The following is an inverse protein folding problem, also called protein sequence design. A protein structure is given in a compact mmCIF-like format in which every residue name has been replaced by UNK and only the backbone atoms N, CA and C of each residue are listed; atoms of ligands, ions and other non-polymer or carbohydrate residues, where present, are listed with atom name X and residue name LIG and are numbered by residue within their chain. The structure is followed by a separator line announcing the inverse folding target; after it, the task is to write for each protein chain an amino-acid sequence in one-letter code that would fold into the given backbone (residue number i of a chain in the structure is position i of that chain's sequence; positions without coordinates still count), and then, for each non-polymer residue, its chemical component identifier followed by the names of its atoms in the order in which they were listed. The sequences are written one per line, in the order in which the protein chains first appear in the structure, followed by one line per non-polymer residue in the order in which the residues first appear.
data_IF_891410778321
#
_entry.id   IF_891410778321
#
_cell.length_a   1.000
_cell.length_b   1.000
_cell.length_c   1.000
_cell.angle_alpha   90.00
_cell.angle_beta   90.00
_cell.angle_gamma   90.00
#
_symmetry.space_group_name_H-M   'P 1'
#
loop_
_entity.id
_entity.type
_entity.pdbx_description
1 polymer ?
#
# COMPACT_ATOMS: atom_id res chain seq x y z
N UNK A 1 5.78 16.76 -13.89
CA UNK A 1 5.12 16.90 -15.16
C UNK A 1 4.01 16.00 -15.71
N UNK A 2 4.34 14.73 -15.42
CA UNK A 2 3.98 14.15 -15.99
C UNK A 2 2.33 12.84 -15.78
N UNK A 3 2.46 13.60 -13.89
CA UNK A 3 0.87 12.89 -13.67
C UNK A 3 -0.35 13.59 -14.22
N UNK A 4 -0.34 14.65 -14.79
CA UNK A 4 -1.01 15.42 -15.15
C UNK A 4 -1.87 14.83 -16.26
N UNK A 5 -1.11 13.50 -17.04
CA UNK A 5 -2.09 12.79 -18.39
C UNK A 5 -2.81 12.05 -17.78
N UNK A 6 -2.35 11.67 -16.58
CA UNK A 6 -3.06 10.69 -15.74
C UNK A 6 -4.04 10.80 -14.95
N UNK A 7 -4.41 12.02 -14.23
CA UNK A 7 -5.17 12.68 -13.29
C UNK A 7 -6.39 12.74 -13.64
N UNK A 8 -7.18 13.35 -14.69
CA UNK A 8 -8.17 13.27 -15.43
C UNK A 8 -9.14 11.66 -15.92
N UNK A 9 -7.98 10.13 -15.82
CA UNK A 9 -8.27 9.25 -16.09
C UNK A 9 -8.71 7.85 -14.59
N UNK A 10 -9.92 7.05 -15.02
CA UNK A 10 -10.23 6.56 -14.03
C UNK A 10 -9.71 5.36 -14.33
N UNK A 11 -9.21 4.59 -13.71
CA UNK A 11 -8.64 3.10 -14.00
C UNK A 11 -9.38 2.05 -13.84
N UNK A 12 -9.41 1.10 -14.93
CA UNK A 12 -10.24 0.02 -14.92
C UNK A 12 -10.54 -0.75 -13.83
N UNK A 13 -9.45 -1.11 -13.32
CA UNK A 13 -9.54 -2.17 -11.87
C UNK A 13 -8.93 -1.29 -10.54
N UNK A 14 -10.26 -0.93 -9.43
CA UNK A 14 -11.61 -1.35 -9.41
C UNK A 14 -12.64 -0.63 -10.39
N UNK A 15 -12.35 0.12 -11.12
CA UNK A 15 -13.09 0.95 -12.09
C UNK A 15 -13.68 1.66 -11.61
N UNK A 16 -14.77 2.72 -12.06
CA UNK A 16 -16.16 2.93 -11.28
C UNK A 16 -16.52 2.55 -10.46
N UNK A 17 -16.82 1.31 -10.30
CA UNK A 17 -17.65 0.81 -9.75
C UNK A 17 -18.18 0.97 -7.85
N UNK A 18 -16.69 1.35 -7.27
CA UNK A 18 -17.06 1.59 -5.94
C UNK A 18 -17.55 2.99 -5.76
N UNK A 19 -17.84 3.86 -6.90
CA UNK A 19 -18.16 5.08 -6.60
C UNK A 19 -19.84 5.13 -7.27
N UNK A 20 -20.08 4.52 -7.91
CA UNK A 20 -21.55 3.70 -8.59
C UNK A 20 -22.16 3.31 -7.25
N UNK A 21 -21.67 2.05 -6.62
CA UNK A 21 -22.40 1.54 -5.40
C UNK A 21 -22.07 2.63 -4.30
N UNK A 22 -21.91 3.95 -4.20
CA UNK A 22 -21.81 4.27 -3.32
C UNK A 22 -22.81 5.71 -3.57
N UNK A 23 -22.92 6.00 -4.95
CA UNK A 23 -24.30 6.49 -4.94
C UNK A 23 -25.64 5.97 -5.00
N UNK A 24 -25.81 4.82 -5.29
CA UNK A 24 -26.59 3.75 -5.15
C UNK A 24 -26.93 3.39 -3.65
N UNK A 25 -26.13 3.51 -2.37
CA UNK A 25 -26.63 2.97 -1.76
C UNK A 25 -26.09 3.67 -0.49
N UNK A 26 -25.52 5.18 -0.71
CA UNK A 26 -24.50 6.00 0.44
C UNK A 26 -23.81 5.64 1.05
N UNK A 27 -24.39 5.37 2.58
CA UNK A 27 -23.00 5.01 3.83
C UNK A 27 -23.33 3.81 3.32
N UNK A 28 -24.43 2.98 3.51
CA UNK A 28 -24.34 1.06 3.14
C UNK A 28 -23.35 0.37 2.50
N UNK A 29 -23.18 1.59 1.11
CA UNK A 29 -21.78 0.99 0.53
C UNK A 29 -20.71 0.85 1.30
N UNK A 30 -20.09 1.08 2.47
CA UNK A 30 -18.77 0.64 3.48
C UNK A 30 -19.23 -0.67 3.39
N UNK A 31 -20.72 -1.01 3.57
CA UNK A 31 -20.82 -2.56 4.15
C UNK A 31 -20.74 -3.25 3.38
N UNK A 32 -20.83 -3.21 1.41
CA UNK A 32 -21.04 -4.47 0.44
C UNK A 32 -20.20 -4.69 -0.02
N UNK A 33 -18.87 -4.65 0.36
CA UNK A 33 -17.47 -5.13 -0.35
C UNK A 33 -17.54 -6.41 -0.42
N UNK A 34 -17.10 -7.29 -1.68
CA UNK A 34 -17.29 -8.20 -2.20
C UNK A 34 -15.69 -8.90 -2.50
N UNK A 35 -14.98 -9.88 -2.01
CA UNK A 35 -15.13 -10.53 -0.44
C UNK A 35 -14.97 -9.88 0.85
N UNK A 36 -14.36 -9.13 0.70
CA UNK A 36 -14.00 -8.17 1.98
C UNK A 36 -14.37 -6.77 1.72
N UNK A 37 -14.41 -6.27 3.20
CA UNK A 37 -15.53 -5.02 3.32
C UNK A 37 -14.88 -3.53 2.31
N UNK A 38 -13.41 -3.90 2.42
CA UNK A 38 -12.98 -2.64 1.44
C UNK A 38 -13.36 -1.51 2.07
N UNK A 39 -13.33 -1.09 3.14
CA UNK A 39 -14.21 0.18 3.41
C UNK A 39 -13.09 1.38 3.58
N UNK A 40 -11.32 1.66 3.42
CA UNK A 40 -11.04 2.57 3.04
C UNK A 40 -11.24 2.90 1.68
N UNK A 41 -11.20 2.06 0.80
CA UNK A 41 -11.75 2.73 -0.74
C UNK A 41 -13.16 2.64 -1.13
N UNK A 42 -14.13 2.55 -0.34
CA UNK A 42 -15.47 2.79 -0.34
C UNK A 42 -15.49 3.73 0.82
N UNK A 43 -14.52 4.11 1.43
CA UNK A 43 -14.67 5.89 2.07
C UNK A 43 -14.19 6.96 1.33
N UNK A 44 -13.54 6.37 0.45
CA UNK A 44 -13.03 7.49 -0.38
C UNK A 44 -14.13 7.65 -1.42
N UNK A 45 -14.46 6.37 -2.22
CA UNK A 45 -15.55 6.72 -3.44
C UNK A 45 -16.85 7.49 -2.75
N UNK A 46 -17.19 7.09 -1.85
CA UNK A 46 -18.30 7.57 -0.96
C UNK A 46 -17.78 9.43 -0.67
N UNK A 47 -16.76 9.48 -0.64
CA UNK A 47 -16.45 11.23 -0.57
C UNK A 47 -16.38 11.79 -2.01
N UNK A 48 -15.80 10.32 -2.79
CA UNK A 48 -15.74 11.03 -3.97
C UNK A 48 -17.51 11.64 -4.98
N UNK A 49 -18.09 10.47 -4.45
CA UNK A 49 -19.79 10.45 -5.04
C UNK A 49 -20.42 12.12 -4.79
N UNK A 50 -19.79 12.57 -3.47
CA UNK A 50 -20.45 14.07 -3.25
C UNK A 50 -20.26 15.14 -4.32
N UNK A 51 -18.82 14.99 -5.24
CA UNK A 51 -18.81 15.82 -6.33
C UNK A 51 -19.17 15.61 -7.56
N UNK A 52 -19.56 16.95 -8.48
CA UNK A 52 -19.77 16.78 -9.67
C UNK A 52 -19.35 15.35 -10.68
N UNK A 53 -19.74 14.77 -11.38
CA UNK A 53 -19.66 13.63 -12.05
C UNK A 53 -18.59 13.64 -13.08
N UNK A 54 -18.58 15.07 -13.93
CA UNK A 54 -17.17 15.21 -14.20
C UNK A 54 -15.49 15.55 -13.64
N UNK A 55 -15.50 15.78 -12.63
CA UNK A 55 -14.62 15.96 -11.55
C UNK A 55 -14.40 15.21 -10.64
N UNK A 56 -14.89 13.93 -10.77
CA UNK A 56 -14.95 12.48 -9.78
C UNK A 56 -13.45 12.28 -10.23
N UNK A 57 -12.98 11.55 -11.13
CA UNK A 57 -11.72 11.23 -11.59
C UNK A 57 -10.74 12.12 -10.60
N UNK A 58 -10.74 13.44 -10.79
CA UNK A 58 -9.55 14.28 -10.59
C UNK A 58 -9.53 14.32 -8.78
N UNK A 59 -11.10 13.79 -7.92
CA UNK A 59 -11.39 14.27 -6.94
C UNK A 59 -10.68 12.95 -6.43
N UNK A 60 -10.96 12.05 -7.18
CA UNK A 60 -10.38 10.29 -6.59
C UNK A 60 -9.20 10.57 -6.38
N UNK A 61 -8.33 10.60 -7.83
CA UNK A 61 -6.66 10.90 -7.27
C UNK A 61 -6.24 11.65 -6.36
N UNK A 62 -6.79 12.62 -5.82
CA UNK A 62 -6.30 13.55 -5.36
C UNK A 62 -6.28 13.00 -3.59
N UNK A 63 -7.62 12.57 -3.42
CA UNK A 63 -7.77 11.92 -2.27
C UNK A 63 -7.02 10.50 -1.89
N UNK A 64 -6.69 9.70 -3.49
CA UNK A 64 -6.08 8.74 -2.67
C UNK A 64 -4.20 9.15 -2.75
N UNK A 65 -3.77 10.07 -3.39
CA UNK A 65 -2.50 10.93 -3.16
C UNK A 65 -2.38 11.25 -1.76
N UNK A 66 -3.69 12.23 -1.22
CA UNK A 66 -3.55 11.95 0.12
C UNK A 66 -3.51 10.99 1.27
N UNK A 67 -4.02 10.02 0.94
CA UNK A 67 -4.17 8.59 1.90
C UNK A 67 -2.34 8.22 1.74
N UNK A 68 -2.15 8.46 0.75
CA UNK A 68 -0.62 7.83 0.55
C UNK A 68 0.13 8.61 1.11
N UNK A 69 -0.11 10.18 1.13
CA UNK A 69 1.35 10.90 1.76
C UNK A 69 0.89 10.98 3.12
N UNK A 70 -0.08 10.83 3.67
CA UNK A 70 -0.49 10.69 5.28
C UNK A 70 0.14 9.20 5.93
N UNK A 71 0.35 8.22 5.19
CA UNK A 71 0.63 6.84 5.38
C UNK A 71 2.19 7.29 5.62
N UNK A 72 2.76 7.92 4.69
CA UNK A 72 3.82 8.39 4.37
C UNK A 72 4.79 9.17 5.36
N UNK A 73 4.20 10.12 5.90
CA UNK A 73 4.23 10.62 7.14
C UNK A 73 4.14 9.60 8.32
N UNK A 74 3.69 9.22 8.46
CA UNK A 74 3.21 8.48 9.54
C UNK A 74 4.52 7.32 9.35
N UNK A 75 5.36 6.71 8.39
CA UNK A 75 6.36 5.98 8.18
C UNK A 75 7.95 7.10 8.87
N UNK A 76 7.67 8.21 7.97
CA UNK A 76 8.50 8.97 8.13
C UNK A 76 8.69 9.20 10.02
N UNK A 77 7.36 10.05 10.39
CA UNK A 77 7.52 10.25 11.61
C UNK A 77 7.86 8.69 12.92
N UNK A 78 7.60 7.51 12.59
CA UNK A 78 7.91 6.46 13.08
C UNK A 78 9.42 6.12 13.21
N UNK A 79 9.47 6.22 12.15
CA UNK A 79 11.06 5.95 11.51
C UNK A 79 12.07 6.94 12.21
N UNK A 80 12.20 7.83 11.99
CA UNK A 80 12.54 9.42 12.70
C UNK A 80 12.93 9.22 14.32
N UNK A 81 11.94 8.61 15.12
CA UNK A 81 11.56 8.33 15.96
C UNK A 81 12.74 6.61 16.85
N UNK A 82 12.10 5.59 16.20
CA UNK A 82 13.57 5.02 16.23
C UNK A 82 15.10 5.06 15.62
N UNK A 83 15.33 6.00 14.87
CA UNK A 83 16.24 6.31 14.26
C UNK A 83 17.33 7.09 15.00
N UNK A 84 16.32 8.30 15.59
CA UNK A 84 16.89 9.69 16.11
C UNK A 84 17.45 10.58 14.79
N UNK A 85 17.04 9.90 13.40
CA UNK A 85 17.55 11.02 12.19
C UNK A 85 16.46 11.22 11.48
N UNK A 86 16.36 13.14 11.67
CA UNK A 86 14.89 13.15 10.68
C UNK A 86 15.40 13.11 9.47
N UNK A 87 16.78 12.88 8.96
CA UNK A 87 16.66 12.51 7.71
C UNK A 87 16.67 11.35 6.92
N UNK A 88 16.56 10.25 7.94
CA UNK A 88 16.34 8.37 7.67
C UNK A 88 15.06 8.51 7.61
N UNK A 89 14.11 9.42 8.72
CA UNK A 89 12.43 9.48 8.61
C UNK A 89 12.12 10.19 6.61
N UNK A 90 12.71 11.38 6.77
CA UNK A 90 12.50 11.53 5.31
C UNK A 90 12.79 10.52 4.37
N UNK A 91 13.86 9.97 4.30
CA UNK A 91 13.90 9.21 3.12
C UNK A 91 13.43 8.25 3.31
N UNK A 92 12.40 7.19 4.55
CA UNK A 92 11.42 6.57 4.47
C UNK A 92 10.24 6.60 4.17
N UNK A 93 10.06 7.70 3.99
CA UNK A 93 8.24 8.40 4.12
C UNK A 93 8.74 8.61 2.48
N UNK A 94 9.78 9.06 1.90
CA UNK A 94 9.85 9.25 0.32
C UNK A 94 9.76 7.95 -0.12
N UNK A 95 10.31 6.85 0.20
CA UNK A 95 10.49 5.62 -0.30
C UNK A 95 9.16 5.18 -0.38
N UNK A 96 8.50 5.34 0.56
CA UNK A 96 6.67 5.09 0.24
C UNK A 96 6.23 6.28 -0.86
N UNK A 97 6.06 7.65 -0.41
CA UNK A 97 5.73 8.38 -1.09
C UNK A 97 5.70 8.26 -3.11
N UNK A 98 6.96 8.12 -3.31
CA UNK A 98 7.63 7.75 -4.45
C UNK A 98 7.31 6.02 -4.84
N UNK A 99 6.83 5.17 -4.61
CA UNK A 99 6.47 3.67 -4.71
C UNK A 99 7.19 3.17 -5.43
N UNK A 100 8.22 3.62 -5.56
CA UNK A 100 9.09 2.76 -6.63
C UNK A 100 8.17 1.88 -7.71
N UNK A 101 8.05 0.79 -6.80
CA UNK A 101 7.82 -0.60 -6.96
C UNK A 101 6.15 -0.82 -7.32
N UNK A 102 5.57 0.78 -7.08
CA UNK A 102 4.09 0.44 -7.41
C UNK A 102 3.45 0.87 -9.34
N UNK A 103 4.94 1.23 -9.75
CA UNK A 103 4.47 1.65 -10.55
C UNK A 103 2.83 2.64 -10.86
N UNK A 104 2.63 1.80 -12.00
CA UNK A 104 0.86 2.64 -12.51
C UNK A 104 0.05 2.25 -11.87
N UNK A 105 0.05 1.60 -10.86
CA UNK A 105 -0.75 0.75 -10.19
C UNK A 105 -0.99 1.90 -8.91
N UNK A 106 -0.38 2.96 -8.32
CA UNK A 106 -0.29 3.57 -7.51
C UNK A 106 -1.03 4.94 -7.47
N UNK A 107 -1.36 5.13 -8.84
CA UNK A 107 -1.56 6.50 -9.70
C UNK A 107 -2.93 6.51 -9.49
N UNK A 108 -3.86 6.84 -8.55
CA UNK A 108 -5.71 7.19 -9.02
C UNK A 108 -6.21 5.94 -8.24
N UNK A 109 -5.62 4.49 -8.61
CA UNK A 109 -5.79 3.40 -7.71
C UNK A 109 -6.47 3.45 -6.32
N UNK A 110 -8.03 3.58 -6.37
CA UNK A 110 -8.46 3.52 -5.19
C UNK A 110 -8.56 2.35 -4.51
N UNK A 111 -8.28 1.04 -5.27
CA UNK A 111 -8.06 -0.34 -4.21
C UNK A 111 -6.76 -0.37 -4.00
N UNK A 112 -5.91 0.23 -4.45
CA UNK A 112 -4.67 0.46 -3.95
C UNK A 112 -3.82 1.04 -2.75
N UNK A 113 -5.19 1.37 -2.47
CA UNK A 113 -4.79 2.39 -1.04
C UNK A 113 -4.57 1.50 -0.03
N UNK A 114 -5.06 0.53 0.33
CA UNK A 114 -4.84 -0.78 1.18
C UNK A 114 -3.33 -1.02 1.05
N UNK A 115 -2.72 -0.97 0.32
CA UNK A 115 -1.47 -1.09 0.60
C UNK A 115 -0.11 -0.25 1.38
N UNK A 116 -0.49 0.88 0.81
CA UNK A 116 0.69 1.78 1.91
C UNK A 116 0.10 1.94 2.89
N UNK A 117 -1.30 1.86 3.66
CA UNK A 117 -1.98 1.76 4.69
C UNK A 117 -1.32 0.09 5.79
N UNK A 118 -1.66 -0.58 5.04
CA UNK A 118 -0.93 -1.84 5.47
C UNK A 118 0.64 -1.67 6.05
N UNK A 119 1.39 -1.08 4.93
CA UNK A 119 3.33 -0.84 4.93
C UNK A 119 3.19 -0.07 6.66
N UNK A 120 2.39 1.35 6.82
CA UNK A 120 2.16 2.10 7.44
C UNK A 120 2.37 1.68 8.80
N UNK A 121 1.26 0.74 8.93
CA UNK A 121 0.64 0.36 10.29
C UNK A 121 1.77 -1.32 10.67
N UNK A 122 2.18 -1.67 9.88
CA UNK A 122 3.35 -2.54 9.98
C UNK A 122 4.43 -1.82 11.01
N UNK A 123 5.05 -0.87 9.99
CA UNK A 123 6.02 0.04 10.77
C UNK A 123 5.59 0.49 11.88
N UNK A 124 4.79 1.02 12.47
CA UNK A 124 4.20 1.07 13.50
C UNK A 124 4.03 0.60 14.34
N UNK A 125 3.16 -1.09 14.14
CA UNK A 125 3.47 -2.02 14.87
C UNK A 125 5.01 -2.24 15.40
N UNK A 126 6.03 -2.60 14.55
CA UNK A 126 7.59 -2.91 14.45
C UNK A 126 8.26 -1.65 15.74
N UNK A 127 7.38 -0.42 16.03
CA UNK A 127 7.79 0.42 16.78
C UNK A 127 8.25 -0.25 18.08
N UNK A 128 9.40 0.17 18.92
CA UNK A 128 9.46 -0.27 20.27
C UNK A 128 9.03 1.42 21.02
N UNK A 129 9.30 2.17 20.17
CA UNK A 129 9.28 3.66 21.16
C UNK A 129 8.04 4.57 20.48
N UNK A 130 6.77 3.10 20.37
CA UNK A 130 4.94 4.36 20.58
C UNK A 130 4.99 4.34 22.21
N UNK A 131 4.27 5.47 21.86
CA UNK A 131 3.87 6.19 22.92
C UNK A 131 2.24 5.85 23.13
N UNK A 132 1.48 5.55 24.69
CA UNK A 132 0.47 5.53 24.63
C UNK A 132 -0.66 7.01 23.73
N UNK A 133 -0.05 7.87 23.77
CA UNK A 133 -0.66 9.32 23.47
C UNK A 133 -0.68 9.32 21.60
N UNK A 134 -0.12 8.01 21.40
CA UNK A 134 0.48 8.10 19.68
C UNK A 134 -1.47 7.22 19.02
N UNK A 135 -2.31 6.88 19.97
CA UNK A 135 -3.16 5.83 19.91
C UNK A 135 -4.45 6.70 19.06
N UNK A 136 -4.22 7.61 19.24
CA UNK A 136 -5.22 8.54 18.64
C UNK A 136 -5.31 8.71 17.32
N UNK A 137 -3.87 8.33 16.86
CA UNK A 137 -3.90 8.97 15.36
C UNK A 137 -3.58 7.42 14.51
N UNK A 138 -3.01 6.17 15.76
CA UNK A 138 -3.05 5.05 14.78
C UNK A 138 -4.02 4.32 14.74
N UNK A 139 -4.90 4.52 16.25
CA UNK A 139 -6.28 3.46 16.18
C UNK A 139 -7.26 3.58 14.80
N UNK A 140 -7.64 5.31 14.20
CA UNK A 140 -7.99 4.64 12.76
C UNK A 140 -7.39 4.00 11.68
N UNK A 141 -6.03 4.01 11.69
CA UNK A 141 -5.37 3.51 10.52
C UNK A 141 -5.18 1.88 10.92
N UNK A 142 -5.54 1.30 12.29
CA UNK A 142 -5.51 -0.06 12.72
C UNK A 142 -7.03 -0.42 12.12
N UNK A 143 -7.90 0.31 12.63
CA UNK A 143 -9.35 -0.22 12.36
C UNK A 143 -9.56 -0.13 10.86
N UNK A 144 -9.57 0.90 9.98
CA UNK A 144 -9.81 1.10 8.49
C UNK A 144 -8.67 -0.23 7.98
N UNK A 145 -7.50 -0.20 8.29
CA UNK A 145 -6.66 -1.17 7.59
C UNK A 145 -7.20 -2.55 7.74
N UNK A 146 -8.01 -2.51 8.89
CA UNK A 146 -8.44 -3.62 9.52
C UNK A 146 -9.35 -4.49 8.64
N UNK A 147 -10.26 -3.60 8.44
CA UNK A 147 -11.59 -3.58 7.67
C UNK A 147 -11.57 -3.48 6.36
N UNK A 148 -10.06 -3.05 5.67
CA UNK A 148 -10.17 -3.27 4.12
C UNK A 148 -9.35 -4.45 3.76
N UNK A 149 -8.58 -5.30 4.62
CA UNK A 149 -7.72 -6.17 3.71
C UNK A 149 -7.17 -7.50 5.20
N UNK A 150 -7.45 -8.69 5.13
CA UNK A 150 -6.85 -9.91 5.91
C UNK A 150 -5.31 -9.83 6.26
N UNK A 151 -4.74 -9.38 5.21
CA UNK A 151 -2.92 -9.37 5.53
C UNK A 151 -2.62 -8.58 6.81
N UNK A 152 -3.86 -7.71 7.35
CA UNK A 152 -3.74 -7.31 8.81
C UNK A 152 -3.61 -8.10 9.93
N UNK A 153 -3.57 -9.34 9.85
CA UNK A 153 -3.10 -10.15 10.55
C UNK A 153 -1.68 -10.33 10.92
N UNK A 154 -0.90 -9.90 10.02
CA UNK A 154 0.51 -10.25 10.10
C UNK A 154 1.09 -8.65 11.06
N UNK A 155 0.22 -7.76 11.26
CA UNK A 155 0.92 -6.95 12.07
C UNK A 155 0.85 -7.51 13.65
N UNK A 156 0.65 -8.36 14.02
CA UNK A 156 0.45 -9.26 15.11
C UNK A 156 1.77 -9.32 15.17
N UNK A 157 2.83 -9.78 14.34
CA UNK A 157 4.03 -10.55 14.28
C UNK A 157 4.67 -9.82 15.18
N UNK A 158 5.07 -8.33 14.79
CA UNK A 158 5.71 -7.19 15.10
C UNK A 158 5.58 -6.89 16.79
N UNK A 159 4.25 -6.61 16.76
CA UNK A 159 3.79 -6.59 18.49
C UNK A 159 4.16 -7.90 19.26
N UNK A 160 4.29 -8.73 18.71
CA UNK A 160 4.43 -10.30 19.43
C UNK A 160 6.23 -10.37 20.11
N UNK A 161 7.00 -10.27 18.64
CA UNK A 161 8.27 -9.40 18.97
C UNK A 161 8.28 -8.43 19.89
N UNK A 162 7.47 -7.35 19.89
CA UNK A 162 8.07 -6.70 20.75
C UNK A 162 7.75 -6.86 21.82
N UNK A 163 6.55 -7.94 22.11
CA UNK A 163 6.47 -8.43 23.81
C UNK A 163 7.54 -9.03 24.07
N UNK A 164 8.13 -9.62 23.13
CA UNK A 164 8.86 -11.06 24.13
C UNK A 164 10.30 -10.24 24.18
N UNK A 165 10.70 -8.75 22.81
CA UNK A 165 12.47 -8.40 23.40
C UNK A 165 12.23 -7.52 24.39
N UNK A 166 10.82 -6.79 25.00
CA UNK A 166 10.92 -6.12 26.29
C UNK A 166 10.77 -6.77 27.19
N UNK A 167 10.02 -8.21 27.21
CA UNK A 167 9.06 -9.27 28.06
C UNK A 167 8.49 -8.56 28.40
N UNK A 168 7.25 -7.71 28.46
CA UNK A 168 6.22 -6.81 28.75
C UNK A 168 5.48 -6.78 27.58
N UNK A 169 3.76 -7.06 28.05
CA UNK A 169 3.22 -6.18 27.11
C UNK A 169 2.58 -4.72 27.92
N UNK A 170 2.63 -4.02 27.02
CA UNK A 170 2.58 -2.44 27.36
C UNK A 170 1.56 -2.09 26.79
N UNK A 171 0.39 -1.01 27.36
CA UNK A 171 -1.19 -0.96 27.13
C UNK A 171 -1.08 -0.60 25.14
N UNK A 172 -0.36 0.00 24.86
CA UNK A 172 -0.20 0.30 23.56
C UNK A 172 -0.37 -1.00 22.88
N UNK A 173 0.49 -1.65 23.01
CA UNK A 173 0.80 -3.27 21.90
C UNK A 173 -0.41 -4.00 22.60
N UNK A 174 -0.73 -4.13 23.15
CA UNK A 174 -2.44 -4.69 23.95
C UNK A 174 -3.31 -4.18 23.06
N UNK A 175 -3.40 -2.96 23.31
CA UNK A 175 -4.98 -2.23 22.61
C UNK A 175 -4.70 -2.44 20.82
N UNK A 176 -3.21 -2.43 20.70
CA UNK A 176 -3.02 -2.84 18.87
C UNK A 176 -3.42 -3.59 18.73
N UNK A 177 -2.97 -5.00 19.70
CA UNK A 177 -3.40 -6.38 18.75
C UNK A 177 -4.85 -6.85 19.50
N UNK A 178 -5.35 -5.95 19.97
CA UNK A 178 -6.92 -5.86 20.27
C UNK A 178 -7.80 -5.41 19.25
N UNK A 179 -7.25 -4.18 18.50
CA UNK A 179 -8.19 -3.57 17.13
C UNK A 179 -7.15 -4.69 16.09
N UNK A 180 -6.05 -4.75 16.04
CA UNK A 180 -5.86 -5.87 14.53
C UNK A 180 -6.57 -6.78 15.18
N UNK A 181 -6.70 -7.98 16.00
CA UNK A 181 -7.75 -8.81 16.22
C UNK A 181 -9.59 -8.89 15.26
N UNK A 182 -9.81 -7.78 16.12
CA UNK A 182 -11.15 -7.54 16.35
C UNK A 182 -11.58 -7.02 15.02
N UNK A 183 -10.90 -6.56 14.40
CA UNK A 183 -11.11 -5.91 12.55
C UNK A 183 -11.05 -7.20 11.80
N UNK A 184 -9.79 -8.13 12.01
CA UNK A 184 -10.10 -9.82 11.37
C UNK A 184 -11.35 -10.23 11.51
N UNK A 185 -11.71 -10.22 12.66
CA UNK A 185 -12.63 -11.23 13.42
C UNK A 185 -14.22 -10.65 12.64
N UNK A 186 -14.11 -9.43 12.46
CA UNK A 186 -15.49 -9.37 11.57
C UNK A 186 -15.32 -9.38 9.82
N UNK A 187 -13.57 -9.53 9.49
CA UNK A 187 -13.70 -9.78 8.09
C UNK A 187 -14.29 -10.96 7.65
N UNK A 188 -13.24 -11.79 9.16
CA UNK A 188 -13.74 -13.24 8.77
C UNK A 188 -15.22 -14.13 9.10
N UNK A 189 -16.04 -13.47 10.08
CA UNK A 189 -17.03 -13.00 9.95
C UNK A 189 -18.24 -12.79 8.67
N UNK A 190 -17.49 -12.02 7.73
CA UNK A 190 -18.60 -11.75 6.52
C UNK A 190 -17.84 -12.26 5.44
N UNK A 191 -16.05 -13.02 4.88
CA UNK A 191 -15.80 -13.83 4.24
C UNK A 191 -16.06 -15.21 4.55
N UNK A 192 -16.09 -15.69 5.98
CA UNK A 192 -15.89 -16.82 5.85
C UNK A 192 -14.36 -17.60 6.14
N UNK A 193 -13.82 -18.25 6.58
CA UNK A 193 -12.04 -18.77 7.00
C UNK A 193 -11.64 -19.12 5.84
N UNK A 194 -12.85 -20.13 4.74
CA UNK A 194 -12.16 -21.01 3.27
C UNK A 194 -11.62 -20.14 2.08
N UNK A 195 -12.83 -18.91 2.42
CA UNK A 195 -12.37 -17.39 1.52
C UNK A 195 -11.51 -16.78 1.84
N UNK A 196 -11.30 -16.44 2.83
CA UNK A 196 -10.18 -15.59 3.23
C UNK A 196 -8.84 -16.41 2.96
N UNK A 197 -8.81 -17.57 3.10
CA UNK A 197 -7.27 -18.35 3.06
C UNK A 197 -6.79 -18.88 1.46
N UNK A 198 -8.17 -19.13 0.53
CA UNK A 198 -7.55 -19.59 -0.95
C UNK A 198 -6.88 -18.25 -1.85
N UNK A 199 -7.88 -17.24 -1.31
CA UNK A 199 -7.05 -15.98 -2.15
C UNK A 199 -8.32 -15.46 -3.32
N UNK A 200 -7.71 -15.16 -4.63
CA UNK A 200 -7.94 -14.55 -6.08
C UNK A 200 -8.14 -15.92 -6.33
N UNK A 201 -9.19 -16.17 -7.56
CA UNK A 201 -9.73 -17.00 -8.23
C UNK A 201 -8.78 -16.73 -9.58
N UNK A 202 -8.38 -16.26 -9.87
CA UNK A 202 -7.12 -15.83 -11.06
C UNK A 202 -6.41 -15.16 -10.40
N UNK A 203 -5.15 -15.68 -10.63
CA UNK A 203 -3.72 -14.98 -10.85
C UNK A 203 -3.20 -15.42 -11.41
N UNK A 204 -1.98 -14.75 -11.32
CA UNK A 204 -0.54 -15.05 -12.38
C UNK A 204 0.50 -15.86 -11.21
N UNK A 205 0.24 -16.93 -11.19
CA UNK A 205 1.41 -17.81 -10.48
C UNK A 205 2.89 -18.22 -10.61
N UNK A 206 3.20 -17.86 -12.17
CA UNK A 206 4.31 -18.64 -12.17
C UNK A 206 5.15 -17.03 -13.49
N UNK A 207 6.25 -17.09 -13.18
CA UNK A 207 7.09 -15.98 -14.10
C UNK A 207 6.73 -16.36 -15.83
N UNK A 208 6.45 -15.43 -16.13
CA UNK A 208 6.20 -15.44 -17.90
C UNK A 208 7.94 -14.86 -19.03
N UNK A 209 8.37 -15.67 -20.12
CA UNK A 209 9.02 -15.15 -21.10
C UNK A 209 8.89 -14.07 -21.17
N UNK A 210 9.88 -13.24 -20.95
CA UNK A 210 10.71 -11.69 -21.28
C UNK A 210 9.76 -10.74 -20.10
N UNK A 211 9.45 -11.48 -18.62
CA UNK A 211 8.53 -10.59 -17.28
C UNK A 211 9.50 -9.22 -17.14
N UNK A 212 10.93 -9.60 -17.96
CA UNK A 212 12.12 -8.31 -17.91
C UNK A 212 12.16 -8.05 -16.06
N UNK A 213 13.20 -7.30 -16.05
CA UNK A 213 13.87 -6.51 -14.35
C UNK A 213 12.94 -6.16 -13.68
N UNK A 214 12.26 -5.24 -14.00
CA UNK A 214 11.30 -5.14 -13.12
C UNK A 214 10.18 -6.00 -12.13
N UNK A 215 9.41 -6.72 -12.77
CA UNK A 215 8.68 -7.67 -12.29
C UNK A 215 9.31 -8.49 -11.22
N UNK A 216 10.74 -9.12 -11.92
CA UNK A 216 11.64 -9.95 -11.05
C UNK A 216 12.33 -9.10 -9.93
N UNK A 217 12.82 -7.95 -9.76
CA UNK A 217 13.03 -6.85 -8.75
C UNK A 217 12.28 -6.73 -7.77
N UNK A 218 10.58 -6.83 -8.27
CA UNK A 218 9.45 -6.82 -7.66
C UNK A 218 9.34 -8.08 -6.96
N UNK A 219 9.40 -9.29 -7.41
CA UNK A 219 9.21 -10.52 -6.60
C UNK A 219 10.45 -10.89 -5.84
N UNK A 220 11.57 -11.10 -6.03
CA UNK A 220 12.85 -11.57 -5.27
C UNK A 220 13.36 -10.54 -4.82
N UNK A 221 13.78 -8.96 -5.05
CA UNK A 221 14.64 -8.28 -4.29
C UNK A 221 14.00 -8.11 -3.01
N UNK A 222 12.73 -7.79 -2.36
CA UNK A 222 12.63 -7.35 -1.21
C UNK A 222 12.71 -8.76 -0.24
N UNK A 223 12.62 -9.62 -0.51
CA UNK A 223 12.87 -11.06 -0.29
C UNK A 223 14.28 -11.59 0.45
N UNK A 224 15.87 -11.03 -0.76
CA UNK A 224 17.16 -11.04 -1.09
C UNK A 224 17.52 -10.07 -0.10
N UNK A 225 16.99 -8.98 -0.07
CA UNK A 225 17.17 -7.95 0.68
C UNK A 225 16.83 -7.80 2.71
N UNK A 226 15.50 -8.49 2.55
CA UNK A 226 15.19 -8.80 3.55
C UNK A 226 16.36 -10.20 5.21
N UNK A 227 16.36 -11.09 3.84
CA UNK A 227 17.40 -11.81 4.24
C UNK A 227 18.68 -11.72 4.69
N UNK A 228 19.06 -10.55 3.53
CA UNK A 228 20.56 -10.28 3.89
C UNK A 228 20.67 -9.30 4.90
N UNK A 229 19.55 -8.52 5.40
CA UNK A 229 19.48 -7.85 6.62
C UNK A 229 18.93 -8.67 7.87
N UNK A 230 18.40 -9.50 7.68
CA UNK A 230 17.92 -10.37 9.02
C UNK A 230 19.51 -11.29 9.42
N UNK A 231 20.27 -11.48 8.43
CA UNK A 231 21.65 -12.51 8.58
C UNK A 231 22.63 -11.43 8.92
N UNK A 232 22.88 -10.20 8.72
CA UNK A 232 23.67 -9.36 9.21
C UNK A 232 23.43 -8.77 10.46
N UNK A 233 22.15 -8.63 10.52
CA UNK A 233 21.90 -8.06 11.70
C UNK A 233 21.75 -8.95 13.31
N UNK A 234 21.32 -10.41 12.99
CA UNK A 234 21.59 -11.10 13.61
C UNK A 234 22.99 -11.28 13.91
N UNK A 235 24.08 -11.36 12.90
CA UNK A 235 25.48 -11.28 13.41
C UNK A 235 26.05 -10.30 14.16
N UNK A 236 25.56 -8.81 13.87
CA UNK A 236 25.66 -7.88 14.77
C UNK A 236 25.42 -7.83 15.91
N UNK A 237 23.95 -8.64 16.57
CA UNK A 237 23.22 -8.92 17.63
C UNK A 237 23.82 -9.90 18.42
N UNK A 238 24.70 -10.64 18.06
CA UNK A 238 25.60 -11.59 18.75
C UNK A 238 26.95 -11.15 19.20
N UNK A 239 27.24 -10.41 18.19
CA UNK A 239 29.00 -9.38 18.64
C UNK A 239 28.64 -8.36 19.38
N UNK A 240 27.69 -7.48 19.59
CA UNK A 240 26.95 -6.48 19.97
C UNK A 240 25.93 -6.22 20.53
N UNK A 241 25.68 -5.92 22.14
CA UNK A 241 25.14 -6.60 23.17
C UNK A 241 24.04 -5.24 22.67
N UNK A 242 22.41 -5.05 22.92
CA UNK A 242 21.86 -3.87 22.67
C UNK A 242 21.52 -3.14 21.23
N UNK A 243 21.00 -3.96 20.19
CA UNK A 243 20.55 -3.34 18.86
C UNK A 243 19.35 -3.82 18.87
N UNK A 244 18.32 -2.11 18.01
CA UNK A 244 16.77 -1.91 18.10
C UNK A 244 16.80 -3.59 16.99
N UNK A 245 15.50 -3.94 17.78
CA UNK A 245 14.70 -4.94 16.80
C UNK A 245 14.16 -4.75 15.64
N UNK A 246 14.00 -3.24 16.08
CA UNK A 246 13.14 -2.83 14.68
C UNK A 246 13.30 -3.30 12.87
N UNK A 247 14.74 -3.29 12.53
CA UNK A 247 14.93 -3.35 11.26
C UNK A 247 15.03 -4.92 10.40
N UNK A 248 15.19 -5.94 11.82
CA UNK A 248 15.13 -7.16 12.18
C UNK A 248 13.32 -7.59 11.50
N UNK A 249 12.56 -6.85 12.54
CA UNK A 249 11.29 -7.02 12.50
C UNK A 249 10.75 -6.72 11.21
N UNK A 250 10.66 -5.79 10.73
CA UNK A 250 10.70 -5.26 9.20
C UNK A 250 11.17 -5.85 8.09
N UNK A 251 12.32 -6.29 8.29
CA UNK A 251 13.17 -7.39 7.23
C UNK A 251 11.89 -8.90 7.21
N UNK A 252 11.76 -8.80 8.56
CA UNK A 252 10.76 -10.66 8.80
C UNK A 252 9.35 -10.56 7.95
N UNK A 253 8.66 -9.07 8.72
CA UNK A 253 8.00 -8.66 7.66
C UNK A 253 7.60 -8.59 6.60
N UNK A 254 8.81 -8.25 5.96
CA UNK A 254 8.81 -7.52 4.32
C UNK A 254 9.12 -9.64 3.46
N UNK A 255 9.81 -10.49 4.38
CA UNK A 255 9.23 -11.88 3.75
C UNK A 255 7.89 -12.13 3.93
N UNK A 256 7.46 -12.23 5.11
CA UNK A 256 5.96 -12.52 6.04
C UNK A 256 5.04 -12.39 4.32
N UNK A 257 4.61 -11.28 4.53
CA UNK A 257 3.51 -10.36 3.61
C UNK A 257 4.11 -10.54 2.04
N UNK A 258 5.36 -10.68 1.70
CA UNK A 258 5.93 -11.23 0.25
C UNK A 258 5.10 -12.36 0.02
N UNK A 259 5.84 -13.33 0.75
CA UNK A 259 5.01 -14.80 0.51
C UNK A 259 3.24 -14.91 1.03
N UNK A 260 2.97 -14.35 1.60
CA UNK A 260 1.24 -14.30 1.76
C UNK A 260 0.75 -13.47 0.62
N UNK A 261 1.14 -12.34 0.03
CA UNK A 261 0.57 -11.46 -1.06
C UNK A 261 1.02 -12.44 -2.12
N UNK A 262 1.89 -12.84 -2.29
CA UNK A 262 2.28 -13.78 -3.55
C UNK A 262 1.33 -15.23 -3.53
N UNK A 263 1.23 -15.90 -2.46
CA UNK A 263 0.26 -16.69 -2.23
C UNK A 263 -1.43 -16.43 -2.18
N UNK A 264 -1.71 -15.44 -2.21
CA UNK A 264 -3.27 -14.63 -2.29
C UNK A 264 -3.43 -14.05 -3.45
N UNK A 265 -2.38 -13.69 -4.01
CA UNK A 265 -2.91 -13.22 -5.47
C UNK A 265 -1.86 -13.14 -6.65
N UNK A 266 -0.62 -14.03 -6.90
CA UNK A 266 0.05 -14.41 -7.33
C UNK A 266 1.16 -13.11 -7.41
N UNK A 267 1.43 -13.02 -8.77
CA UNK A 267 2.36 -11.69 -9.14
C UNK A 267 1.33 -10.87 -9.83
N UNK A 268 1.69 -9.68 -9.01
CA UNK A 268 1.06 -7.92 -9.32
C UNK A 268 1.87 -7.01 -8.70
N UNK A 269 2.03 -6.12 -9.57
CA UNK A 269 2.84 -5.00 -9.10
C UNK A 269 2.30 -4.56 -7.33
N UNK A 270 1.02 -4.16 -7.78
CA UNK A 270 -0.07 -3.80 -6.56
C UNK A 270 0.87 -4.88 -5.25
N UNK A 271 1.19 -5.80 -5.05
CA UNK A 271 1.66 -6.49 -4.25
C UNK A 271 3.31 -6.44 -3.69
N UNK A 272 4.23 -6.06 -4.48
CA UNK A 272 5.32 -5.02 -4.45
C UNK A 272 5.68 -4.38 -3.56
N UNK A 273 4.68 -3.33 -2.85
CA UNK A 273 4.42 -2.10 -2.41
C UNK A 273 5.17 -2.30 -1.02
N UNK A 274 4.23 -2.94 -0.46
CA UNK A 274 4.37 -3.54 1.18
C UNK A 274 6.07 -4.27 1.46
N UNK A 275 6.16 -5.19 1.02
CA UNK A 275 7.56 -5.96 1.01
C UNK A 275 8.65 -5.28 0.76
N UNK A 276 8.71 -4.13 -0.15
CA UNK A 276 9.99 -3.61 -0.76
C UNK A 276 9.88 -2.71 0.03
N UNK A 277 8.81 -1.63 0.30
CA UNK A 277 9.11 -0.29 1.45
C UNK A 277 9.64 -0.72 2.79
N UNK A 278 8.94 -2.01 2.94
CA UNK A 278 9.96 -2.83 4.16
C UNK A 278 10.90 -2.89 4.79
N UNK A 279 11.53 -3.94 2.94
CA UNK A 279 13.02 -4.41 3.09
C UNK A 279 13.57 -3.30 3.01
N UNK A 280 13.46 -1.98 1.89
CA UNK A 280 14.68 -0.66 1.74
C UNK A 280 14.44 -0.02 3.26
N UNK A 281 13.06 0.49 4.00
CA UNK A 281 13.45 0.93 5.39
C UNK A 281 14.73 -0.04 6.25
N UNK A 282 14.43 -1.33 5.97
CA UNK A 282 15.12 -2.49 6.82
C UNK A 282 16.33 -2.15 6.44
N UNK A 283 17.11 -2.15 5.15
CA UNK A 283 18.04 -1.91 4.35
C UNK A 283 18.81 -0.78 5.01
N UNK A 284 18.08 0.48 4.84
CA UNK A 284 18.64 1.69 5.14
C UNK A 284 18.82 1.90 6.74
N UNK A 285 17.91 1.19 7.20
CA UNK A 285 18.50 1.69 9.06
C UNK A 285 19.70 0.71 9.62
N UNK A 286 19.74 -0.79 8.58
CA UNK A 286 21.17 -1.60 8.69
C UNK A 286 22.37 -0.39 8.27
N UNK A 287 22.07 0.09 6.66
CA UNK A 287 23.13 0.71 6.15
C UNK A 287 23.68 2.01 7.00
N UNK A 288 22.49 2.22 7.57
CA UNK A 288 23.31 3.42 8.94
C UNK A 288 23.58 3.49 10.34
N UNK A 289 23.09 1.96 10.81
CA UNK A 289 24.35 1.00 11.13
C UNK A 289 25.52 0.91 11.16
N UNK A 290 25.44 0.29 10.09
CA UNK A 290 26.80 -0.43 9.54
C UNK A 290 27.99 0.80 9.62
N UNK A 291 27.12 2.41 8.54
CA UNK A 291 28.12 3.49 8.19
C UNK A 291 28.82 3.82 9.45
N UNK A 292 28.02 4.01 10.94
CA UNK A 292 28.89 4.58 11.87
C UNK A 292 30.10 3.26 12.44
N UNK A 293 29.57 2.02 12.20
CA UNK A 293 30.41 1.18 12.50
C UNK A 293 31.95 0.78 11.57
N UNK A 294 31.61 1.16 10.33
CA UNK A 294 32.84 0.91 9.30
C UNK A 294 32.56 2.08 8.32
N UNK A 295 32.78 3.25 8.80
CA UNK A 295 33.22 4.43 8.36
C UNK A 295 34.07 4.68 6.91
N UNK A 296 34.70 3.99 6.99
CA UNK A 296 35.56 3.57 5.75
C UNK A 296 35.02 3.19 4.47
N UNK A 297 33.83 2.29 4.73
CA UNK A 297 33.22 2.30 3.69
C UNK A 297 31.46 2.40 3.36
N UNK A 298 31.71 3.78 4.04
CA UNK A 298 30.56 4.57 4.31
C UNK A 298 29.58 4.99 2.45
N UNK A 299 30.64 5.17 1.57
CA UNK A 299 30.17 5.97 0.66
C UNK A 299 29.67 4.27 -0.48
N UNK A 300 31.17 3.45 -0.31
CA UNK A 300 30.29 2.12 -1.12
C UNK A 300 28.97 1.63 -0.64
N UNK A 301 28.56 1.36 0.90
CA UNK A 301 27.75 1.12 1.68
C UNK A 301 26.16 2.01 0.57
N UNK A 302 26.40 3.17 0.75
CA UNK A 302 25.12 4.22 0.54
C UNK A 302 25.00 4.23 -1.03
N UNK A 303 25.53 4.03 -1.67
CA UNK A 303 26.35 3.79 -3.13
C UNK A 303 25.30 2.11 -3.36
N UNK A 304 25.94 1.24 -2.66
CA UNK A 304 25.13 -0.26 -3.40
C UNK A 304 23.87 0.08 -3.10
N UNK A 305 23.13 1.29 -1.62
CA UNK A 305 21.88 1.23 -1.29
C UNK A 305 20.78 1.60 -2.39
N UNK A 306 21.37 3.13 -2.44
CA UNK A 306 21.51 3.80 -3.67
C UNK A 306 20.83 2.84 -5.37
N UNK A 307 22.19 2.00 -5.60
CA UNK A 307 22.01 1.66 -6.81
C UNK A 307 20.88 0.02 -6.59
N UNK A 308 20.63 -0.76 -5.68
CA UNK A 308 20.01 -1.18 -5.35
C UNK A 308 18.11 -0.72 -5.40
N UNK A 309 18.06 0.47 -5.29
CA UNK A 309 16.91 1.09 -4.64
C UNK A 309 16.80 1.79 -5.98
N UNK A 310 17.85 2.11 -7.13
CA UNK A 310 17.66 3.22 -8.09
C UNK A 310 17.84 2.70 -9.56
N UNK A 311 18.22 0.90 -9.66
CA UNK A 311 18.83 1.12 -11.14
C UNK A 311 17.40 -0.06 -11.42
N UNK A 312 16.63 -1.06 -10.77
CA UNK A 312 15.36 -1.92 -11.09
C UNK A 312 14.53 -0.44 -11.34
N UNK A 313 15.15 0.77 -10.76
CA UNK A 313 13.67 1.80 -10.97
C UNK A 313 13.96 3.08 -11.08
N UNK A 314 14.24 2.69 -12.33
CA UNK A 314 15.30 3.80 -13.65
C UNK A 314 13.79 3.52 -14.79
N UNK A 315 13.05 2.76 -14.65
CA UNK A 315 11.98 2.86 -15.82
C UNK A 315 10.87 3.07 -15.10
N UNK A 316 10.58 3.57 -13.52
CA UNK A 316 9.33 3.80 -13.19
C UNK A 316 8.65 5.55 -13.25
N UNK A 317 9.36 6.47 -14.16
CA UNK A 317 9.14 7.68 -14.14
C UNK A 317 8.13 8.16 -15.42
N UNK A 318 7.98 6.88 -15.82
CA UNK A 318 7.16 7.07 -17.43
C UNK A 318 5.54 6.08 -16.93
N UNK A 319 4.90 7.45 -17.39
CA UNK A 319 3.40 6.72 -17.06
C UNK A 319 3.15 5.72 -18.22
N UNK A 320 3.16 4.90 -18.12
CA UNK A 320 3.22 3.69 -19.37
C UNK A 320 1.56 4.28 -19.98
N UNK A 321 1.43 2.54 -21.10
CA UNK A 321 0.78 3.13 -21.90
C UNK A 321 -1.02 3.07 -20.99
N UNK A 322 -1.09 1.81 -19.81
CA UNK A 322 -1.85 1.89 -19.61
C UNK A 322 -3.00 3.23 -18.61
N UNK A 323 -2.12 3.78 -17.98
CA UNK A 323 -2.68 5.36 -17.47
C UNK A 323 -2.89 6.46 -18.51
N UNK A 324 -1.84 6.45 -19.75
CA UNK A 324 -2.31 7.11 -20.78
C UNK A 324 -3.36 6.91 -22.39
N UNK A 325 -3.56 5.45 -21.94
CA UNK A 325 -4.38 5.26 -23.12
C UNK A 325 -5.93 5.74 -22.92
N UNK A 326 -6.71 5.79 -23.68
CA UNK A 326 -7.83 5.80 -23.24
C UNK A 326 -8.61 7.39 -23.11
N UNK A 327 -9.73 7.99 -23.30
CA UNK A 327 -10.06 9.00 -23.48
C UNK A 327 -10.36 9.59 -21.65
N UNK A 328 -9.97 10.93 -21.43
CA UNK A 328 -10.54 11.22 -19.99
C UNK A 328 -12.02 11.46 -19.31
N UNK A 329 -11.74 11.03 -18.23
CA UNK A 329 -13.08 10.65 -17.78
C UNK A 329 -14.12 12.08 -18.22
N UNK A 330 -13.61 13.47 -18.18
CA UNK A 330 -14.28 14.03 -18.13
C UNK A 330 -14.89 14.90 -19.69
N UNK A 331 -14.38 14.63 -21.13
CA UNK A 331 -14.53 13.65 -21.79
C UNK A 331 -15.49 12.54 -22.14
N UNK A 332 -15.36 11.99 -21.77
CA UNK A 332 -16.26 10.99 -21.74
C UNK A 332 -17.70 11.12 -21.27
N UNK A 333 -17.62 12.24 -20.37
CA UNK A 333 -18.98 12.68 -19.53
C UNK A 333 -19.83 13.31 -20.27
N UNK A 334 -18.62 14.71 -20.78
CA UNK A 334 -19.28 15.11 -21.71
C UNK A 334 -20.00 14.59 -22.91
N UNK A 335 -19.22 13.68 -23.81
CA UNK A 335 -19.90 13.04 -25.10
C UNK A 335 -21.37 12.18 -24.70
N UNK A 336 -21.18 11.36 -23.11
CA UNK A 336 -22.21 10.61 -22.60
C UNK A 336 -23.13 11.89 -22.61
N UNK A 337 -23.04 13.29 -22.10
CA UNK A 337 -24.32 14.09 -21.55
C UNK A 337 -25.10 14.64 -23.27
N UNK A 338 -24.12 14.79 -23.90
CA UNK A 338 -24.76 15.00 -25.77
C UNK A 338 -25.31 14.21 -25.85
N UNK A 339 -24.89 13.07 -25.90
CA UNK A 339 -25.96 11.53 -26.02
C UNK A 339 -27.05 11.63 -25.66
N UNK A 340 -27.14 11.85 -24.18
CA UNK A 340 -28.47 12.02 -23.24
C UNK A 340 -28.97 12.45 -23.77
N UNK A 341 -28.63 14.05 -24.37
CA UNK A 341 -29.79 14.88 -24.55
C UNK A 341 -29.94 14.71 -25.75
N UNK A 342 -29.12 14.10 -26.86
CA UNK A 342 -29.50 13.78 -28.66
C UNK A 342 -30.62 12.65 -28.98
N UNK A 343 -30.27 11.56 -28.08
CA UNK A 343 -30.83 10.16 -28.25
C UNK A 343 -32.10 9.75 -27.45
N UNK A 344 -31.88 10.63 -26.34
CA UNK A 344 -32.84 10.25 -24.53
C UNK A 344 -32.82 8.61 -24.54
N UNK A 345 -31.31 7.96 -24.48
CA UNK A 345 -30.99 6.63 -23.87
C UNK A 345 -31.66 6.69 -22.43
N UNK A 346 -32.02 5.62 -21.87
CA UNK A 346 -32.21 5.37 -20.68
C UNK A 346 -30.65 5.54 -19.81
N UNK A 347 -29.83 4.85 -20.65
CA UNK A 347 -28.54 4.74 -19.69
C UNK A 347 -27.54 5.00 -21.13
N UNK A 348 -26.31 5.44 -20.96
CA UNK A 348 -24.90 5.48 -21.45
C UNK A 348 -23.94 4.74 -21.15
N UNK A 349 -23.21 4.07 -22.50
CA UNK A 349 -21.90 3.45 -21.51
C UNK A 349 -21.07 4.57 -22.14
N UNK A 350 -19.94 4.59 -20.89
CA UNK A 350 -18.69 5.42 -20.58
C UNK A 350 -17.77 4.77 -20.72
N UNK A 351 -16.47 4.88 -21.29
CA UNK A 351 -15.27 4.40 -21.59
C UNK A 351 -14.20 4.71 -20.12
N UNK A 352 -13.86 3.81 -19.84
CA UNK A 352 -12.61 3.62 -18.51
C UNK A 352 -11.53 3.57 -18.98
N UNK A 353 -10.11 3.98 -18.65
CA UNK A 353 -9.03 3.57 -18.80
C UNK A 353 -8.26 2.38 -18.52
N UNK A 354 -7.79 1.87 -18.85
CA UNK A 354 -7.20 1.41 -20.73
C UNK A 354 -8.31 1.08 -21.73
N UNK A 355 -9.23 0.42 -20.61
CA UNK A 355 -10.34 -0.65 -21.78
C UNK A 355 -11.35 -0.99 -20.55
N UNK A 356 -12.42 -0.59 -20.90
CA UNK A 356 -13.25 -1.03 -20.24
C UNK A 356 -14.56 0.29 -19.81
N UNK A 357 -15.96 -0.30 -20.06
CA UNK A 357 -17.00 0.58 -19.61
C UNK A 357 -18.10 0.07 -18.54
N UNK A 358 -18.46 1.56 -18.49
CA UNK A 358 -19.17 1.57 -17.29
C UNK A 358 -20.43 2.26 -18.37
N UNK A 359 -21.81 1.86 -17.24
CA UNK A 359 -23.35 2.19 -17.59
C UNK A 359 -23.78 3.03 -16.62
N UNK A 360 -23.94 4.46 -17.00
CA UNK A 360 -24.47 5.25 -16.69
C UNK A 360 -26.09 5.74 -16.90
N UNK A 361 -26.86 6.23 -15.89
CA UNK A 361 -28.45 6.34 -15.71
C UNK A 361 -28.33 8.15 -16.80
N UNK A 362 -29.21 8.17 -17.60
CA UNK A 362 -28.79 9.60 -18.31
C UNK A 362 -29.77 10.76 -17.37
N UNK A 363 -30.40 10.21 -16.37
CA UNK A 363 -31.50 11.04 -15.76
C UNK A 363 -30.08 11.26 -14.24
N UNK A 364 -28.84 11.57 -14.45
CA UNK A 364 -27.99 11.93 -13.21
C UNK A 364 -27.77 13.34 -13.17
#
# INVERSE_FOLDING_TARGET
MRSTQSIGRLPADPGYGYVSEALDRGVMALWSGDPYYHVAARAVALIVSWFPLASQAIVMTLIVHMVWSLCSVVIAVTTHRESSQIVVGVVTGLLLALAPHASESGIGNVGNIKWPMLAALVVVCASTKLRYQDLIWITPLAIITGLTQPLTVLALIPLMIQAVDTRRVTRTTATLALLVVGSIALQLQKVGLNAATTGQSTKVTRPWGGMGLFWWSGLTAPIIVAIAVALVWLWLRVRKARQSTFPLTLALMAIAIAVMSYRLGGIADRYFIVPMTLATIAALQLTMLLTRLLPRHKVFLLCALGIGVFVPTAKWFSTGWYLTSGPTWQAEIARARSTCETDNPEKVEVNISPSGTVELRCAV
#
